data_IF_925099317834
#
_entry.id   IF_925099317834
#
_cell.length_a   1.000
_cell.length_b   1.000
_cell.length_c   1.000
_cell.angle_alpha   90.00
_cell.angle_beta   90.00
_cell.angle_gamma   90.00
#
_symmetry.space_group_name_H-M   'P 1'
#
loop_
_entity.id
_entity.type
_entity.pdbx_description
1 polymer ?
#
# COMPACT_ATOMS: atom_id res chain seq x y z
N UNK A 1 1.21 -12.82 4.61
CA UNK A 1 1.33 -11.37 4.58
C UNK A 1 0.60 -10.33 5.07
N UNK A 2 0.77 -9.18 6.06
CA UNK A 2 0.29 -8.18 6.46
C UNK A 2 0.97 -6.97 5.77
N UNK A 3 0.48 -6.06 5.39
CA UNK A 3 1.27 -4.55 4.96
C UNK A 3 2.00 -4.18 6.16
N UNK A 4 3.28 -4.16 6.19
CA UNK A 4 4.08 -3.02 7.24
C UNK A 4 3.49 -1.79 7.22
N UNK A 5 3.73 -1.67 8.86
CA UNK A 5 3.28 0.10 8.95
C UNK A 5 3.27 0.73 7.54
N UNK A 6 5.10 1.01 7.12
CA UNK A 6 5.40 2.35 6.22
C UNK A 6 3.98 1.77 4.91
N UNK A 7 4.32 0.65 4.79
CA UNK A 7 3.64 0.44 3.55
C UNK A 7 2.03 0.63 3.55
N UNK A 8 1.32 0.26 4.59
CA UNK A 8 0.12 1.02 5.43
C UNK A 8 -0.12 2.22 5.38
N UNK A 9 0.72 3.22 6.00
CA UNK A 9 0.92 5.06 5.93
C UNK A 9 0.93 5.29 4.65
N UNK A 10 2.00 4.47 3.45
CA UNK A 10 1.70 4.88 2.17
C UNK A 10 0.86 4.90 1.52
N UNK A 11 0.37 3.66 1.64
CA UNK A 11 -1.46 3.36 0.64
C UNK A 11 -2.43 4.08 1.42
N UNK A 12 -2.28 4.07 2.62
CA UNK A 12 -3.69 4.92 3.23
C UNK A 12 -3.74 6.64 2.62
N UNK A 13 -2.57 7.41 2.67
CA UNK A 13 -2.20 8.47 2.15
C UNK A 13 -2.51 8.90 0.77
N UNK A 14 -2.01 7.92 0.16
CA UNK A 14 -2.42 8.15 -1.28
C UNK A 14 -3.77 7.74 -1.94
N UNK A 15 -4.67 7.31 -0.78
CA UNK A 15 -6.14 6.38 -1.45
C UNK A 15 -7.40 7.13 -1.16
N UNK A 16 -7.17 7.76 1.10
CA UNK A 16 -7.52 8.22 1.38
C UNK A 16 -7.53 9.75 1.63
N UNK A 17 -6.34 9.73 1.82
CA UNK A 17 -5.96 11.38 2.09
C UNK A 17 -5.53 12.07 0.24
N UNK A 18 -5.90 11.47 -0.84
CA UNK A 18 -5.66 12.17 -1.71
C UNK A 18 -4.01 12.18 -2.29
N UNK A 19 -3.25 12.19 -1.16
CA UNK A 19 -1.38 12.95 -1.17
C UNK A 19 -0.78 12.51 -2.27
N UNK A 20 0.22 13.85 -2.73
CA UNK A 20 0.86 13.57 -4.06
C UNK A 20 2.34 12.22 -3.34
N UNK A 21 3.05 11.58 -3.96
CA UNK A 21 3.99 10.93 -3.56
C UNK A 21 5.07 12.11 -3.09
N UNK A 22 5.25 13.13 -3.50
CA UNK A 22 5.97 14.04 -2.73
C UNK A 22 5.36 14.61 -1.52
N UNK A 23 4.06 15.07 -1.06
CA UNK A 23 3.91 15.14 0.08
C UNK A 23 3.47 13.76 1.42
N UNK A 24 3.60 12.52 0.94
CA UNK A 24 4.02 11.47 1.80
C UNK A 24 5.61 11.56 1.99
N UNK A 25 5.96 11.75 0.91
CA UNK A 25 7.64 11.87 1.31
C UNK A 25 8.11 12.57 2.16
N UNK A 26 7.17 13.82 2.46
CA UNK A 26 7.32 15.31 2.93
C UNK A 26 7.16 14.47 4.64
N UNK A 27 5.80 13.98 4.55
CA UNK A 27 5.32 13.68 5.88
C UNK A 27 5.58 12.58 6.44
N UNK A 28 6.16 11.69 5.89
CA UNK A 28 7.29 10.31 6.49
C UNK A 28 8.39 10.29 6.29
N UNK A 29 9.11 12.17 5.82
CA UNK A 29 10.41 12.00 6.64
C UNK A 29 11.38 11.21 5.74
N UNK A 30 10.42 10.58 4.17
CA UNK A 30 11.42 9.55 3.70
C UNK A 30 11.78 10.32 2.53
N UNK A 31 12.48 9.60 1.25
CA UNK A 31 12.84 9.59 -0.25
C UNK A 31 11.58 9.32 -0.86
N UNK A 32 10.97 10.14 -1.75
CA UNK A 32 10.19 9.90 -3.12
C UNK A 32 10.26 8.69 -3.84
N UNK A 33 11.51 8.14 -4.37
CA UNK A 33 11.83 6.56 -4.58
C UNK A 33 11.86 5.95 -3.41
N UNK A 34 11.79 5.84 -2.21
CA UNK A 34 11.26 4.96 -0.82
C UNK A 34 9.68 5.01 -0.89
N UNK A 35 9.30 6.07 -0.57
CA UNK A 35 7.33 5.94 -0.91
C UNK A 35 6.66 5.18 -2.14
N UNK A 36 7.11 5.45 -3.31
CA UNK A 36 7.41 4.74 -4.68
C UNK A 36 7.39 2.89 -4.11
N UNK A 37 8.45 2.81 -3.91
CA UNK A 37 8.59 1.42 -3.77
C UNK A 37 7.52 0.59 -2.59
N UNK A 38 7.43 1.70 -1.53
CA UNK A 38 6.10 1.19 -0.08
C UNK A 38 5.18 0.84 -1.01
N UNK A 39 4.31 2.02 -2.14
CA UNK A 39 3.42 1.77 -2.31
C UNK A 39 3.23 0.65 -3.16
N UNK A 40 4.11 0.32 -4.23
CA UNK A 40 3.84 -0.78 -5.21
C UNK A 40 3.69 -1.99 -4.56
N UNK A 41 4.84 -1.85 -3.42
CA UNK A 41 4.80 -3.36 -2.60
C UNK A 41 3.39 -3.41 -1.77
N UNK A 42 2.65 -2.47 -1.31
CA UNK A 42 1.97 -2.76 -0.89
C UNK A 42 0.53 -2.45 -1.15
N UNK A 43 0.54 -2.16 -2.74
CA UNK A 43 -0.90 -2.68 -3.96
C UNK A 43 -0.65 -3.90 -3.85
N UNK A 44 0.94 -4.40 -4.20
CA UNK A 44 0.95 -6.14 -4.55
C UNK A 44 0.67 -6.81 -3.07
N UNK A 45 0.70 -6.63 -2.04
CA UNK A 45 -0.01 -7.51 -0.92
C UNK A 45 -1.32 -7.54 -0.91
N UNK A 46 -2.04 -6.03 -1.06
CA UNK A 46 -3.12 -6.09 -0.77
C UNK A 46 -4.28 -7.04 -2.58
N UNK A 47 -3.63 -7.09 -3.24
CA UNK A 47 -4.28 -7.44 -4.89
C UNK A 47 -4.18 -9.08 -4.34
N UNK A 48 -2.56 -9.72 -3.48
CA UNK A 48 -2.63 -10.74 -3.28
C UNK A 48 -3.77 -11.38 -2.17
N UNK A 49 -3.63 -10.79 -1.22
CA UNK A 49 -4.87 -10.92 -0.21
C UNK A 49 -6.16 -10.86 -1.00
N UNK A 50 -6.51 -10.17 -1.88
CA UNK A 50 -8.04 -9.99 -2.45
C UNK A 50 -8.34 -11.24 -3.79
N UNK A 51 -7.03 -11.51 -4.17
CA UNK A 51 -6.95 -12.90 -5.15
C UNK A 51 -7.35 -14.57 -4.17
N UNK A 52 -6.40 -14.21 -2.77
CA UNK A 52 -6.74 -15.97 -1.94
C UNK A 52 -8.21 -15.28 -1.46
N UNK A 53 -8.53 -14.74 -1.23
CA UNK A 53 -10.14 -14.37 -0.22
C UNK A 53 -11.29 -14.76 -1.54
N UNK A 54 -11.67 -14.22 -2.86
CA UNK A 54 -11.77 -14.48 -3.73
C UNK A 54 -11.93 -16.08 -4.20
N UNK A 55 -10.53 -16.44 -4.23
CA UNK A 55 -10.18 -18.12 -4.83
C UNK A 55 -11.47 -18.81 -3.18
N UNK A 56 -11.08 -18.74 -1.97
CA UNK A 56 -11.39 -19.04 -0.90
C UNK A 56 -12.94 -19.26 -1.47
N UNK A 57 -13.71 -17.85 -1.70
CA UNK A 57 -15.00 -17.85 -1.84
C UNK A 57 -15.65 -18.29 -3.13
N UNK A 58 -15.38 -18.77 -4.04
CA UNK A 58 -15.50 -19.87 -5.05
C UNK A 58 -15.14 -21.35 -4.86
N UNK A 59 -15.00 -21.68 -3.90
CA UNK A 59 -14.66 -23.10 -3.32
C UNK A 59 -15.25 -23.65 -2.14
N UNK A 60 -16.07 -22.46 -1.62
CA UNK A 60 -17.28 -22.94 -0.53
C UNK A 60 -18.63 -22.73 -1.12
#
# INVERSE_FOLDING_TARGET
DRLSDVQRSVIVAKVYDDMTFAQVAEELGLAVSTVKTHYLRAVGTVRDRLKRRWAKEESS
#
